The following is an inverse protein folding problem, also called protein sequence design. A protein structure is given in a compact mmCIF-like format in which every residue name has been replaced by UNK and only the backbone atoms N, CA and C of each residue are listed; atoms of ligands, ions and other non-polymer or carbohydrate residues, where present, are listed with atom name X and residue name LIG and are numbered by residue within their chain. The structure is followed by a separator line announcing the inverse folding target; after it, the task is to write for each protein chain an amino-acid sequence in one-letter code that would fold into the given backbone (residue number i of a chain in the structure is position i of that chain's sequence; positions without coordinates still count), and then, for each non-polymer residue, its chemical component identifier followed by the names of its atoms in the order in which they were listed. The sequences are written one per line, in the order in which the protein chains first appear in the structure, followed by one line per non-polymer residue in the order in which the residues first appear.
data_IF_384622954194
#
_entry.id   IF_384622954194
#
_cell.length_a   1.000
_cell.length_b   1.000
_cell.length_c   1.000
_cell.angle_alpha   90.00
_cell.angle_beta   90.00
_cell.angle_gamma   90.00
#
_symmetry.space_group_name_H-M   'P 1'
#
loop_
_entity.id
_entity.type
_entity.pdbx_description
1 polymer ?
#
# COMPACT_ATOMS: atom_id res chain seq x y z
N UNK A 1 11.56 -18.50 17.11
CA UNK A 1 12.95 -18.01 16.30
C UNK A 1 11.77 -17.05 14.96
N UNK A 2 11.34 -18.33 14.08
CA UNK A 2 10.72 -17.75 12.37
C UNK A 2 9.93 -16.90 12.86
N UNK A 3 8.47 -16.77 13.38
CA UNK A 3 8.07 -15.82 13.95
C UNK A 3 8.44 -14.88 14.16
N UNK A 4 9.07 -14.46 15.68
CA UNK A 4 9.99 -12.73 15.68
C UNK A 4 10.61 -12.10 14.75
N UNK A 5 10.96 -13.08 13.80
CA UNK A 5 11.87 -12.51 12.42
C UNK A 5 10.61 -12.26 11.46
N UNK A 6 9.68 -13.06 11.41
CA UNK A 6 8.84 -12.78 10.82
C UNK A 6 7.95 -11.25 11.02
N UNK A 7 7.44 -10.96 12.21
CA UNK A 7 6.78 -9.79 13.12
C UNK A 7 7.62 -8.28 12.76
N UNK A 8 9.71 -9.05 12.51
CA UNK A 8 9.94 -7.85 12.57
C UNK A 8 10.08 -7.73 11.10
N UNK A 9 10.26 -8.60 10.21
CA UNK A 9 10.12 -8.01 8.76
C UNK A 9 8.85 -7.69 8.29
N UNK A 10 7.62 -7.97 9.19
CA UNK A 10 6.79 -7.54 8.93
C UNK A 10 6.70 -5.91 8.93
N UNK A 11 6.86 -5.54 10.19
CA UNK A 11 6.53 -4.08 10.68
C UNK A 11 7.92 -2.86 9.79
N UNK A 12 9.28 -3.82 9.50
CA UNK A 12 10.11 -3.18 8.88
C UNK A 12 9.34 -2.72 7.65
N UNK A 13 8.96 -3.89 6.60
CA UNK A 13 8.17 -3.54 5.54
C UNK A 13 7.11 -3.05 5.41
N UNK A 14 6.25 -2.98 6.22
CA UNK A 14 5.34 -2.25 6.12
C UNK A 14 5.40 -0.52 6.12
N UNK A 15 6.57 -0.28 7.07
CA UNK A 15 7.07 1.15 7.61
C UNK A 15 7.69 1.78 6.32
N UNK A 16 7.99 1.00 5.64
CA UNK A 16 9.02 1.41 4.15
C UNK A 16 7.69 1.76 3.32
N UNK A 17 7.07 0.31 3.20
CA UNK A 17 5.73 0.72 2.49
C UNK A 17 4.66 1.65 2.02
N UNK A 18 4.74 2.29 3.71
CA UNK A 18 3.82 3.72 4.26
C UNK A 18 4.34 4.63 3.41
N UNK A 19 5.86 5.13 3.35
CA UNK A 19 6.64 6.06 2.57
C UNK A 19 6.60 6.27 1.49
N UNK A 20 6.91 5.23 0.81
CA UNK A 20 5.97 5.02 -0.75
C UNK A 20 4.67 5.46 -1.00
N UNK A 21 3.86 4.90 -0.58
CA UNK A 21 2.52 4.85 -0.79
C UNK A 21 2.04 6.30 -0.17
N UNK A 22 2.73 7.50 0.15
CA UNK A 22 2.31 8.66 0.69
C UNK A 22 2.75 9.22 -0.87
N UNK A 23 3.68 9.07 -1.23
CA UNK A 23 4.18 8.84 -2.98
C UNK A 23 3.28 9.10 -3.73
N UNK A 24 2.95 7.59 -3.66
CA UNK A 24 2.51 6.60 -4.87
C UNK A 24 0.70 7.59 -5.12
N UNK A 25 0.36 7.49 -3.88
CA UNK A 25 -1.48 8.00 -3.48
C UNK A 25 -1.52 9.17 -3.87
N UNK A 26 -0.31 10.17 -4.29
CA UNK A 26 -0.69 11.64 -5.10
C UNK A 26 -0.65 11.57 -6.47
N UNK A 27 -1.30 11.83 -7.21
CA UNK A 27 -1.46 11.38 -8.38
C UNK A 27 -0.84 12.09 -9.49
N UNK A 28 0.02 13.39 -9.35
CA UNK A 28 0.88 13.90 -9.84
C UNK A 28 2.38 12.67 -10.19
N UNK A 29 2.21 12.40 -8.51
CA UNK A 29 4.17 11.78 -8.43
C UNK A 29 3.53 10.22 -8.46
N UNK A 30 2.34 9.36 -8.66
CA UNK A 30 1.97 8.26 -8.82
C UNK A 30 2.91 7.68 -10.49
N UNK A 31 2.91 7.92 -11.85
CA UNK A 31 3.66 7.31 -12.45
C UNK A 31 5.38 7.42 -12.21
N UNK A 32 5.77 8.71 -11.94
CA UNK A 32 7.39 8.59 -11.35
C UNK A 32 7.99 7.85 -10.21
N UNK A 33 6.63 7.61 -9.44
CA UNK A 33 7.24 6.64 -8.21
C UNK A 33 6.56 5.05 -8.03
N UNK A 34 6.11 4.86 -9.41
CA UNK A 34 5.23 3.37 -9.76
C UNK A 34 6.64 3.06 -9.81
N UNK A 35 7.69 2.57 -10.37
CA UNK A 35 9.01 1.95 -10.44
C UNK A 35 9.78 1.44 -8.91
N UNK A 36 9.29 2.86 -8.40
CA UNK A 36 9.69 2.74 -7.09
C UNK A 36 8.96 1.53 -6.24
N UNK A 37 7.43 1.90 -6.20
CA UNK A 37 6.41 0.81 -5.39
C UNK A 37 6.67 -0.49 -6.02
N UNK A 38 7.23 -0.84 -7.26
CA UNK A 38 7.57 -1.91 -8.11
C UNK A 38 8.54 -2.52 -7.37
N UNK A 39 9.66 -1.78 -7.47
CA UNK A 39 11.04 -2.96 -7.10
C UNK A 39 11.03 -2.66 -5.60
N UNK A 40 10.61 -1.65 -4.98
CA UNK A 40 10.16 -2.67 -3.92
C UNK A 40 9.34 -3.65 -3.15
N UNK A 41 8.19 -3.89 -3.83
CA UNK A 41 7.17 -4.77 -3.33
C UNK A 41 8.11 -6.20 -4.47
N UNK A 42 8.87 -6.09 -5.23
CA UNK A 42 9.56 -7.29 -5.54
C UNK A 42 10.32 -7.36 -4.49
N UNK A 43 11.27 -6.61 -4.00
CA UNK A 43 11.95 -7.03 -2.95
C UNK A 43 11.86 -7.32 -1.68
N UNK A 44 10.38 -7.26 -0.61
CA UNK A 44 9.58 -7.58 0.03
C UNK A 44 9.50 -9.10 -0.32
N UNK A 45 9.16 -9.25 -1.35
CA UNK A 45 8.86 -10.48 -2.07
C UNK A 45 10.07 -11.63 -2.22
N UNK A 46 11.01 -10.79 -2.93
CA UNK A 46 12.60 -11.36 -2.43
C UNK A 46 13.11 -11.80 -1.25
N UNK A 47 13.03 -10.90 -0.72
CA UNK A 47 13.77 -10.54 0.91
C UNK A 47 12.47 -12.26 2.12
N UNK A 48 11.18 -11.61 1.97
CA UNK A 48 10.88 -12.85 2.27
C UNK A 48 11.44 -14.55 1.82
N UNK A 49 11.49 -14.85 0.39
CA UNK A 49 12.21 -15.96 0.61
C UNK A 49 13.82 -16.01 1.19
N UNK A 50 14.11 -15.21 0.93
CA UNK A 50 15.60 -14.93 1.37
C UNK A 50 16.27 -15.49 3.33
N UNK A 51 15.01 -14.91 3.31
CA UNK A 51 14.85 -15.34 5.39
C UNK A 51 14.79 -16.18 5.49
N UNK A 52 13.62 -17.99 4.59
CA UNK A 52 13.92 -18.97 4.74
C UNK A 52 11.89 -18.32 5.47
N UNK A 53 11.26 -17.51 5.23
CA UNK A 53 9.71 -16.83 5.61
C UNK A 53 8.69 -17.41 5.07
N UNK A 54 9.36 -18.76 3.95
CA UNK A 54 7.94 -19.02 2.80
C UNK A 54 6.93 -19.40 3.59
N UNK A 55 6.64 -20.21 4.52
CA UNK A 55 5.56 -20.68 5.50
C UNK A 55 4.44 -19.34 5.37
N UNK A 56 4.98 -18.03 5.56
CA UNK A 56 4.51 -16.54 6.20
C UNK A 56 3.87 -15.70 5.06
N UNK A 57 4.18 -16.60 3.73
CA UNK A 57 3.73 -16.12 2.51
C UNK A 57 1.98 -15.35 2.73
N UNK A 58 1.22 -16.84 2.99
CA UNK A 58 -0.01 -16.47 3.11
C UNK A 58 -0.38 -15.58 4.06
N UNK A 59 -0.12 -15.53 4.87
CA UNK A 59 0.05 -14.80 6.56
C UNK A 59 0.47 -13.38 5.80
N UNK A 60 1.60 -12.92 5.14
CA UNK A 60 2.26 -11.95 4.72
C UNK A 60 1.01 -11.19 3.69
N UNK A 61 0.55 -11.59 2.61
CA UNK A 61 -0.69 -11.40 2.10
C UNK A 61 -1.84 -10.65 2.76
N UNK A 62 -2.51 -11.84 4.05
CA UNK A 62 -3.75 -11.81 4.35
C UNK A 62 -3.41 -10.37 5.19
N UNK A 63 -2.21 -10.18 6.13
CA UNK A 63 -2.02 -8.96 6.77
C UNK A 63 -2.40 -7.76 6.00
N UNK A 64 -1.09 -7.64 5.12
CA UNK A 64 -1.00 -6.59 4.11
C UNK A 64 -2.71 -6.08 3.44
N UNK A 65 -3.42 -6.87 3.15
CA UNK A 65 -4.18 -7.05 2.62
C UNK A 65 -5.29 -6.52 3.69
N UNK A 66 -5.55 -6.61 4.51
CA UNK A 66 -6.30 -5.92 5.54
C UNK A 66 -5.48 -4.65 5.91
N UNK A 67 -4.77 -4.74 6.53
CA UNK A 67 -4.31 -3.28 6.55
C UNK A 67 -4.24 -2.03 5.79
N UNK A 68 -4.35 -2.59 4.34
CA UNK A 68 -4.37 -1.90 3.10
C UNK A 68 -5.66 -1.45 3.05
N UNK A 69 -6.79 -1.62 3.33
CA UNK A 69 -8.28 -2.29 3.57
C UNK A 69 -8.77 -1.33 4.70
N UNK A 70 -8.54 -1.24 6.12
CA UNK A 70 -7.77 -0.67 7.22
C UNK A 70 -7.80 1.09 6.81
N UNK A 71 -6.80 1.02 6.14
CA UNK A 71 -5.87 2.26 5.77
C UNK A 71 -6.67 3.22 5.07
N UNK A 72 -7.45 2.64 3.65
CA UNK A 72 -8.10 2.81 2.81
C UNK A 72 -9.16 3.67 3.19
N UNK A 73 -10.25 2.80 4.51
CA UNK A 73 -11.08 2.83 5.50
C UNK A 73 -10.97 4.50 6.45
N UNK A 74 -9.81 4.35 7.14
CA UNK A 74 -9.82 5.44 7.58
C UNK A 74 -9.32 6.32 6.74
N UNK A 75 -8.69 6.70 5.49
CA UNK A 75 -8.73 7.73 4.52
C UNK A 75 -10.06 8.41 4.21
N UNK A 76 -10.65 7.43 3.76
CA UNK A 76 -11.81 7.93 3.43
C UNK A 76 -12.70 8.79 4.59
N UNK A 77 -12.82 7.92 5.96
CA UNK A 77 -13.29 9.12 6.60
C UNK A 77 -13.09 10.13 7.40
N UNK A 78 -11.39 10.35 7.30
CA UNK A 78 -10.94 11.37 7.01
C UNK A 78 -11.35 12.82 5.75
N UNK A 79 -11.34 11.82 4.74
CA UNK A 79 -11.47 12.82 3.86
C UNK A 79 -13.35 13.17 4.20
N UNK A 80 -14.32 12.30 4.25
CA UNK A 80 -15.62 12.60 4.81
C UNK A 80 -15.57 13.60 5.56
N UNK A 81 -14.99 13.68 6.76
CA UNK A 81 -14.65 14.78 7.69
C UNK A 81 -14.10 16.24 7.15
N UNK A 82 -13.14 16.06 6.17
CA UNK A 82 -12.78 17.50 5.25
C UNK A 82 -14.24 18.06 4.61
N UNK A 83 -14.47 17.00 3.94
CA UNK A 83 -16.05 17.44 3.23
C UNK A 83 -16.67 18.30 4.08
N UNK A 84 -17.20 17.83 5.47
CA UNK A 84 -18.37 18.39 6.12
C UNK A 84 -17.65 19.38 7.07
N UNK A 85 -16.26 19.89 6.54
CA UNK A 85 -15.48 21.25 7.16
C UNK A 85 -15.45 22.01 6.29
N UNK A 86 -15.97 22.04 4.90
CA UNK A 86 -15.85 23.01 3.76
C UNK A 86 -17.25 23.58 3.77
N UNK A 87 -18.25 22.93 4.34
CA UNK A 87 -19.33 23.93 4.55
C UNK A 87 -20.13 24.19 3.31
N UNK A 88 -20.64 25.03 2.66
CA UNK A 88 -21.75 25.36 2.02
C UNK A 88 -21.24 25.98 0.47
N UNK A 89 -19.39 26.31 0.25
CA UNK A 89 -19.12 26.51 -0.34
C UNK A 89 -19.33 25.15 -1.76
N UNK A 90 -19.77 25.28 -2.45
CA UNK A 90 -20.12 24.19 -4.06
C UNK A 90 -19.00 24.14 -4.63
N UNK A 91 -18.08 25.33 -4.69
CA UNK A 91 -16.60 25.41 -5.78
C UNK A 91 -15.68 24.22 -5.06
N UNK A 92 -15.73 24.88 -3.03
CA UNK A 92 -14.71 24.20 -2.57
C UNK A 92 -14.99 22.83 -2.11
N UNK A 93 -16.18 22.48 -1.94
CA UNK A 93 -16.51 21.08 -2.02
C UNK A 93 -16.46 20.36 -3.16
N UNK A 94 -16.61 20.90 -4.04
CA UNK A 94 -16.68 19.42 -5.35
C UNK A 94 -15.04 19.80 -5.92
N UNK A 95 -14.08 20.94 -5.67
CA UNK A 95 -12.62 20.63 -5.62
C UNK A 95 -12.60 19.45 -4.92
N UNK A 96 -12.59 19.53 -3.67
CA UNK A 96 -12.08 18.27 -2.26
C UNK A 96 -12.92 17.07 -2.82
N UNK A 97 -13.83 16.83 -3.25
CA UNK A 97 -14.81 16.31 -3.43
C UNK A 97 -14.03 15.14 -4.56
N UNK A 98 -13.24 16.03 -5.88
CA UNK A 98 -12.77 15.48 -7.25
C UNK A 98 -11.05 14.88 -6.59
N UNK A 99 -10.50 15.85 -5.35
CA UNK A 99 -9.33 15.31 -5.13
C UNK A 99 -9.38 14.13 -4.09
N UNK A 100 -10.17 13.90 -3.16
CA UNK A 100 -10.66 12.73 -2.38
C UNK A 100 -10.89 11.45 -3.49
N UNK A 101 -11.60 11.65 -4.39
CA UNK A 101 -11.87 10.64 -5.39
C UNK A 101 -10.28 9.77 -6.32
N UNK A 102 -9.55 11.19 -6.67
CA UNK A 102 -8.05 10.38 -7.34
C UNK A 102 -8.05 10.10 -5.93
N UNK A 103 -7.30 10.54 -4.93
CA UNK A 103 -6.86 9.96 -3.48
C UNK A 103 -6.93 8.22 -3.44
N UNK A 104 -8.08 8.12 -3.23
CA UNK A 104 -8.78 7.11 -3.49
C UNK A 104 -8.14 6.08 -4.53
N UNK A 105 -8.77 6.38 -5.71
CA UNK A 105 -8.48 5.39 -6.82
C UNK A 105 -7.13 5.51 -7.11
N UNK A 106 -5.82 6.20 -6.82
CA UNK A 106 -4.18 6.12 -6.80
C UNK A 106 -4.15 5.21 -6.03
N UNK A 107 -4.69 5.31 -4.76
CA UNK A 107 -4.21 4.81 -3.49
C UNK A 107 -4.87 2.65 -4.06
N UNK A 108 -5.90 2.47 -4.42
CA UNK A 108 -6.48 1.40 -4.83
C UNK A 108 -5.50 0.77 -5.81
N UNK A 109 -4.76 1.40 -6.64
CA UNK A 109 -4.17 1.27 -7.50
C UNK A 109 -3.22 0.38 -7.01
N UNK A 110 -2.36 1.58 -6.08
CA UNK A 110 -0.87 1.72 -5.75
C UNK A 110 -0.85 0.43 -4.65
N UNK A 111 -1.92 -0.44 -4.11
CA UNK A 111 -2.10 -1.11 -3.33
C UNK A 111 -1.85 -2.99 -4.35
N UNK A 112 -3.34 -2.47 -5.21
CA UNK A 112 -3.24 -3.74 -5.83
C UNK A 112 -1.41 -4.35 -6.89
N UNK A 113 -1.15 -3.15 -7.13
CA UNK A 113 0.84 -3.22 -8.00
C UNK A 113 0.92 -3.95 -6.47
N UNK A 114 1.24 -3.21 -5.67
CA UNK A 114 2.06 -3.72 -4.52
C UNK A 114 1.78 -5.32 -4.10
N UNK A 115 0.50 -5.37 -3.70
CA UNK A 115 0.44 -7.47 -3.64
C UNK A 115 0.67 -7.75 -4.21
N UNK A 116 0.73 -7.56 -6.15
CA UNK A 116 0.56 -8.19 -7.11
C UNK A 116 2.16 -8.68 -7.17
N UNK A 117 2.64 -7.40 -7.55
CA UNK A 117 4.38 -7.70 -7.92
C UNK A 117 4.62 -8.54 -6.44
N UNK A 118 4.59 -8.29 -5.48
CA UNK A 118 4.79 -8.61 -4.19
C UNK A 118 4.64 -10.34 -4.26
N UNK A 119 3.92 -10.95 -4.40
CA UNK A 119 3.40 -12.04 -4.96
C UNK A 119 3.76 -12.65 -5.98
N UNK A 120 4.01 -12.51 -7.18
CA UNK A 120 4.87 -12.85 -8.40
C UNK A 120 6.59 -12.58 -7.81
N UNK A 121 6.92 -11.63 -7.17
CA UNK A 121 8.58 -11.90 -7.16
C UNK A 121 8.84 -12.80 -5.61
N UNK A 122 7.69 -13.18 -5.18
CA UNK A 122 7.91 -14.52 -4.09
C UNK A 122 7.57 -15.36 -4.57
N UNK A 123 6.81 -16.04 -5.80
CA UNK A 123 6.83 -17.12 -6.14
C UNK A 123 7.81 -17.42 -7.56
N UNK A 124 7.56 -16.20 -8.25
CA UNK A 124 9.40 -16.38 -8.94
C UNK A 124 10.12 -16.69 -8.36
N UNK A 125 10.81 -16.48 -7.34
CA UNK A 125 12.22 -16.95 -6.45
C UNK A 125 11.81 -18.23 -5.71
N UNK A 126 10.53 -18.24 -5.65
CA UNK A 126 10.42 -20.00 -5.17
C UNK A 126 10.38 -20.78 -5.95
N UNK A 127 10.46 -20.61 -7.27
CA UNK A 127 10.69 -21.58 -8.38
C UNK A 127 11.95 -21.82 -9.18
N UNK A 128 12.09 -20.88 -8.60
CA UNK A 128 13.66 -20.72 -9.09
C UNK A 128 14.62 -21.52 -8.18
#
# INVERSE_FOLDING_TARGET
MAIVWFIIFLFVSHFFALQIFRLTTYHKYFLPALPLLVAYSALVGWLLYKFQLHAFFLWQVAIVSVWLFVLARRNSRQAQAMLHAAGSDGDRVRFLAESIGKTKQFFAYSSFVYVLVFAAAFLWAYNT
#
